data_IF_630031391935
#
_entry.id   IF_630031391935
#
_cell.length_a   1.000
_cell.length_b   1.000
_cell.length_c   1.000
_cell.angle_alpha   90.00
_cell.angle_beta   90.00
_cell.angle_gamma   90.00
#
_symmetry.space_group_name_H-M   'P 1'
#
loop_
_entity.id
_entity.type
_entity.pdbx_description
1 polymer ?
#
# COMPACT_ATOMS: atom_id res chain seq x y z
N UNK A 1 15.19 -15.40 13.90
CA UNK A 1 14.21 -15.34 13.11
C UNK A 1 13.91 -14.44 11.81
N UNK A 2 14.37 -14.81 10.60
CA UNK A 2 14.43 -14.22 9.75
C UNK A 2 12.99 -13.93 9.14
N UNK A 3 13.26 -12.09 8.96
CA UNK A 3 11.83 -11.29 8.30
C UNK A 3 11.42 -11.66 7.13
N UNK A 4 10.23 -11.56 6.58
CA UNK A 4 9.71 -12.49 5.26
C UNK A 4 9.53 -11.14 4.25
N UNK A 5 9.19 -9.95 4.90
CA UNK A 5 8.52 -8.85 4.22
C UNK A 5 7.39 -8.08 5.30
N UNK A 6 6.68 -7.45 4.67
CA UNK A 6 5.84 -6.38 5.20
C UNK A 6 4.75 -7.16 5.45
N UNK A 7 4.12 -7.86 6.86
CA UNK A 7 2.75 -8.44 6.81
C UNK A 7 1.43 -7.92 6.75
N UNK A 8 1.28 -6.69 7.14
CA UNK A 8 0.48 -5.99 6.85
C UNK A 8 0.61 -4.35 7.04
N UNK A 9 -0.71 -3.54 6.58
CA UNK A 9 -0.42 -1.66 6.80
C UNK A 9 -2.25 -1.61 7.24
N UNK A 10 -1.88 -0.56 8.29
CA UNK A 10 -2.81 -0.50 9.01
C UNK A 10 -3.16 1.06 9.35
N UNK A 11 -4.53 1.56 8.76
CA UNK A 11 -5.09 3.15 8.52
C UNK A 11 -6.02 3.48 9.21
N UNK A 12 -6.34 4.80 9.58
CA UNK A 12 -7.50 4.89 10.10
C UNK A 12 -8.89 5.25 8.76
N UNK A 13 -10.31 5.12 9.03
CA UNK A 13 -11.51 5.50 8.27
C UNK A 13 -12.37 6.21 8.82
N UNK A 14 -12.48 7.10 8.60
CA UNK A 14 -13.67 7.60 8.97
C UNK A 14 -14.90 7.47 8.91
N UNK A 15 -15.42 6.79 7.40
CA UNK A 15 -16.78 6.45 7.08
C UNK A 15 -16.37 4.51 6.71
N UNK A 16 -16.75 4.11 7.42
CA UNK A 16 -16.97 2.17 7.17
C UNK A 16 -17.41 2.26 5.84
N UNK A 17 -18.52 2.63 5.42
CA UNK A 17 -19.08 2.17 4.12
C UNK A 17 -18.16 2.48 3.35
N UNK A 18 -18.13 3.86 2.90
CA UNK A 18 -17.20 4.77 1.59
C UNK A 18 -15.83 3.55 1.69
N UNK A 19 -14.97 3.38 2.79
CA UNK A 19 -14.02 2.76 3.10
C UNK A 19 -14.36 1.34 2.08
N UNK A 20 -15.17 0.75 2.52
CA UNK A 20 -15.31 -0.79 1.98
C UNK A 20 -16.05 -0.42 0.27
N UNK A 21 -15.99 0.20 -0.07
CA UNK A 21 -16.68 0.82 -0.99
C UNK A 21 -15.40 1.26 -2.04
N UNK A 22 -14.65 1.98 -1.76
CA UNK A 22 -13.46 2.03 -2.54
C UNK A 22 -12.31 1.00 -2.63
N UNK A 23 -12.47 0.20 -1.34
CA UNK A 23 -11.56 -0.47 -1.43
C UNK A 23 -11.61 -1.82 -2.29
N UNK A 24 -12.80 -1.96 -2.44
CA UNK A 24 -13.49 -3.23 -2.93
C UNK A 24 -13.91 -3.33 -4.59
N UNK A 25 -14.95 -1.83 -4.78
CA UNK A 25 -15.15 -2.02 -5.93
C UNK A 25 -14.58 -0.92 -6.85
N UNK A 26 -13.46 -0.40 -5.84
CA UNK A 26 -12.33 0.75 -7.08
C UNK A 26 -11.09 0.15 -6.71
N UNK A 27 -10.53 -0.14 -5.97
CA UNK A 27 -8.99 -1.13 -6.13
C UNK A 27 -9.54 -2.61 -6.05
N UNK A 28 -10.50 -3.18 -6.41
CA UNK A 28 -10.75 -4.72 -6.54
C UNK A 28 -10.12 -5.47 -5.74
N UNK A 29 -9.95 -5.03 -4.17
CA UNK A 29 -9.68 -5.79 -3.41
C UNK A 29 -10.14 -6.38 -2.56
N UNK A 30 -10.32 -8.15 -2.22
CA UNK A 30 -11.39 -8.97 -1.11
C UNK A 30 -11.69 -8.05 0.12
N UNK A 31 -12.74 -7.88 0.54
CA UNK A 31 -13.00 -7.49 2.10
C UNK A 31 -12.67 -9.22 2.91
N UNK A 32 -11.41 -9.40 3.29
CA UNK A 32 -11.16 -10.69 3.57
C UNK A 32 -11.48 -10.92 5.05
N UNK A 33 -11.63 -9.90 5.62
CA UNK A 33 -12.36 -10.01 7.47
C UNK A 33 -12.87 -8.86 8.08
N UNK A 34 -13.73 -8.87 8.63
CA UNK A 34 -14.52 -7.79 9.99
C UNK A 34 -14.46 -8.57 11.17
N UNK A 35 -13.46 -7.72 11.82
CA UNK A 35 -13.80 -7.76 13.34
C UNK A 35 -13.61 -6.39 13.98
N UNK A 36 -13.86 -6.31 15.32
CA UNK A 36 -13.35 -5.53 16.28
C UNK A 36 -12.21 -5.25 16.53
N UNK A 37 -11.94 -4.24 16.97
CA UNK A 37 -10.47 -3.49 18.19
C UNK A 37 -10.38 -4.28 19.20
N UNK A 38 -9.03 -4.46 19.43
CA UNK A 38 -8.71 -5.36 20.69
C UNK A 38 -8.58 -4.73 21.73
N UNK A 39 -8.14 -3.20 21.92
CA UNK A 39 -8.58 -2.22 22.20
C UNK A 39 -9.82 -1.48 22.85
N UNK A 40 -10.32 -1.33 21.60
CA UNK A 40 -11.57 -1.18 21.83
C UNK A 40 -12.93 -1.43 20.98
N UNK A 41 -13.19 -2.57 21.54
CA UNK A 41 -14.57 -3.34 20.97
C UNK A 41 -15.42 -2.71 20.28
N UNK A 42 -15.81 -1.19 20.45
CA UNK A 42 -16.93 -0.62 19.67
C UNK A 42 -16.31 -0.24 18.17
N UNK A 43 -14.88 -0.44 18.31
CA UNK A 43 -14.56 0.24 16.96
C UNK A 43 -14.19 -1.12 15.75
N UNK A 44 -14.95 -1.42 14.86
CA UNK A 44 -14.66 -1.99 13.40
C UNK A 44 -13.12 -2.44 13.01
N UNK A 45 -12.34 -3.70 12.64
CA UNK A 45 -11.23 -3.35 12.45
C UNK A 45 -11.67 -4.19 10.70
N UNK A 46 -11.72 -3.85 9.34
CA UNK A 46 -11.66 -4.09 8.55
C UNK A 46 -10.32 -4.98 7.89
N UNK A 47 -10.53 -5.84 6.92
CA UNK A 47 -8.71 -6.50 6.01
C UNK A 47 -9.48 -6.08 4.44
N UNK A 48 -8.57 -6.11 3.92
CA UNK A 48 -8.65 -6.01 2.74
C UNK A 48 -7.64 -6.70 2.04
N UNK A 49 -7.21 -7.77 1.27
CA UNK A 49 -5.98 -7.94 0.45
C UNK A 49 -6.21 -8.91 -0.49
N UNK A 50 -6.07 -10.26 -0.98
CA UNK A 50 -6.21 -11.21 -1.81
C UNK A 50 -6.91 -11.90 -1.16
N UNK A 51 -7.13 -13.27 -1.99
CA UNK A 51 -8.29 -14.07 -1.42
C UNK A 51 -8.69 -14.32 0.05
N UNK A 52 -7.08 -14.68 0.80
CA UNK A 52 -7.65 -15.35 1.78
C UNK A 52 -6.67 -13.91 2.53
N UNK A 53 -6.28 -13.25 2.15
CA UNK A 53 -5.73 -12.40 3.46
C UNK A 53 -4.19 -12.09 3.43
N UNK A 54 -3.36 -12.73 2.82
CA UNK A 54 -2.27 -13.37 3.01
C UNK A 54 -1.17 -12.27 2.97
N UNK A 55 -0.22 -12.28 4.21
CA UNK A 55 1.17 -11.51 4.86
C UNK A 55 1.62 -10.68 3.03
N UNK A 56 1.46 -9.69 3.05
CA UNK A 56 2.29 -8.62 1.70
C UNK A 56 1.05 -8.48 0.93
N UNK A 57 -0.41 -8.71 1.28
CA UNK A 57 -1.36 -8.31 0.82
C UNK A 57 -2.49 -7.58 1.31
N UNK A 58 -1.90 -7.60 2.68
CA UNK A 58 -3.36 -7.03 3.65
C UNK A 58 -2.71 -5.59 3.83
N UNK A 59 -4.27 -4.47 3.67
CA UNK A 59 -4.17 -3.55 4.13
C UNK A 59 -5.60 -3.80 5.55
N UNK A 60 -4.96 -2.93 6.22
CA UNK A 60 -6.18 -2.92 7.38
C UNK A 60 -6.92 -1.33 7.67
N UNK A 61 -7.79 -1.52 8.23
CA UNK A 61 -8.59 -0.11 8.34
C UNK A 61 -9.09 0.11 10.09
N UNK A 62 -9.34 0.75 10.94
CA UNK A 62 -10.01 0.77 12.38
C UNK A 62 -10.49 1.82 11.61
N UNK A 63 -12.08 1.95 11.93
CA UNK A 63 -13.22 2.52 11.81
C UNK A 63 -13.91 3.47 12.46
N UNK A 64 -13.54 4.66 12.77
CA UNK A 64 -13.56 5.28 13.87
C UNK A 64 -14.24 6.77 13.04
N UNK A 65 -15.66 6.77 13.41
CA UNK A 65 -16.40 7.63 12.88
C UNK A 65 -16.62 9.15 13.63
N UNK A 66 -16.40 10.28 13.21
CA UNK A 66 -16.31 11.45 13.08
C UNK A 66 -14.46 11.70 13.59
N UNK A 67 -14.17 10.63 13.38
CA UNK A 67 -12.37 11.12 13.82
C UNK A 67 -11.65 11.90 12.95
N UNK A 68 -11.13 12.94 13.51
CA UNK A 68 -10.68 14.24 13.08
C UNK A 68 -9.37 13.96 11.71
N UNK A 69 -9.44 14.29 11.21
CA UNK A 69 -8.37 14.02 9.78
C UNK A 69 -6.66 14.67 10.60
N UNK A 70 -5.93 13.58 10.72
CA UNK A 70 -4.32 13.96 11.03
C UNK A 70 -3.65 14.85 9.91
N UNK A 71 -2.79 15.33 10.41
CA UNK A 71 -1.66 16.28 9.63
C UNK A 71 -0.20 14.94 9.17
N UNK A 72 -0.25 15.22 7.96
CA UNK A 72 1.33 14.47 7.49
C UNK A 72 2.53 14.79 8.11
N UNK A 73 3.29 13.98 8.96
CA UNK A 73 4.47 14.71 9.29
C UNK A 73 5.31 13.35 8.72
N UNK A 74 6.73 13.70 9.48
CA UNK A 74 7.87 12.76 9.42
C UNK A 74 7.57 11.54 10.74
N UNK A 75 8.26 10.38 10.76
CA UNK A 75 8.23 9.74 11.03
C UNK A 75 6.69 8.58 10.73
N UNK A 76 6.20 8.55 9.63
CA UNK A 76 5.33 7.44 9.54
C UNK A 76 5.16 7.10 7.58
N UNK A 77 4.51 6.00 7.80
CA UNK A 77 4.77 5.94 5.80
C UNK A 77 3.25 6.87 5.38
N UNK A 78 4.16 7.14 4.49
CA UNK A 78 3.49 8.50 3.83
C UNK A 78 2.75 8.15 2.26
N UNK A 79 3.41 7.29 1.68
CA UNK A 79 2.50 6.33 0.67
C UNK A 79 2.46 4.73 1.14
N UNK A 80 1.11 4.23 0.97
CA UNK A 80 0.68 3.08 0.70
C UNK A 80 1.27 2.16 -1.20
N UNK A 81 1.70 2.00 -1.13
CA UNK A 81 2.39 1.15 -3.03
C UNK A 81 1.83 0.19 -3.20
N UNK A 82 0.81 -0.49 -3.69
CA UNK A 82 0.53 -1.64 -4.47
C UNK A 82 1.42 -2.17 -5.92
N UNK A 83 1.38 -3.05 -6.33
CA UNK A 83 2.08 -3.90 -7.35
C UNK A 83 0.36 -3.82 -7.90
N UNK A 84 0.94 -3.28 -9.62
CA UNK A 84 0.46 -3.72 -10.57
C UNK A 84 0.81 -4.28 -11.56
N UNK A 85 0.23 -5.55 -12.24
CA UNK A 85 1.14 -5.50 -13.69
C UNK A 85 1.75 -5.04 -14.81
N UNK A 86 2.91 -5.11 -15.30
CA UNK A 86 3.07 -3.96 -16.54
C UNK A 86 2.40 -3.81 -17.37
N UNK A 87 2.37 -2.34 -18.32
CA UNK A 87 0.85 -1.88 -18.92
C UNK A 87 -0.67 -1.91 -18.33
N UNK A 88 -0.68 -1.67 -17.04
CA UNK A 88 -2.05 -1.24 -16.39
C UNK A 88 -1.98 -0.01 -16.10
N UNK A 89 -1.11 0.75 -16.52
CA UNK A 89 -1.38 2.22 -15.92
C UNK A 89 -2.28 2.56 -17.04
N UNK A 90 -2.72 2.92 -18.35
CA UNK A 90 -3.99 3.18 -18.62
C UNK A 90 -4.99 2.71 -18.70
N UNK A 91 -5.24 1.16 -18.50
CA UNK A 91 -6.68 0.77 -17.34
C UNK A 91 -7.34 1.56 -16.57
N UNK A 92 -6.09 1.94 -15.47
CA UNK A 92 -6.27 2.34 -14.18
C UNK A 92 -6.84 3.64 -14.56
N UNK A 93 -6.18 4.12 -15.16
CA UNK A 93 -6.39 5.66 -15.66
C UNK A 93 -7.78 6.01 -15.96
N UNK A 94 -8.66 4.83 -16.47
CA UNK A 94 -9.96 4.98 -17.15
C UNK A 94 -10.59 4.52 -15.96
N UNK A 95 -10.16 3.52 -15.16
CA UNK A 95 -10.62 2.80 -14.06
C UNK A 95 -11.52 4.19 -13.31
N UNK A 96 -10.41 4.95 -12.83
CA UNK A 96 -10.63 5.99 -12.16
C UNK A 96 -11.42 6.99 -12.24
N UNK A 97 -11.11 7.94 -13.79
CA UNK A 97 -11.89 8.47 -14.28
C UNK A 97 -13.28 8.15 -14.24
N UNK A 98 -13.78 6.82 -14.44
CA UNK A 98 -14.96 6.20 -14.53
C UNK A 98 -15.55 6.02 -12.86
N UNK A 99 -15.49 6.69 -11.97
CA UNK A 99 -15.26 6.19 -10.30
C UNK A 99 -15.42 7.54 -10.16
N UNK A 100 -14.50 8.87 -10.52
CA UNK A 100 -14.05 10.06 -10.32
C UNK A 100 -13.89 9.85 -9.33
N UNK A 101 -12.29 9.14 -9.17
CA UNK A 101 -11.48 9.26 -8.62
C UNK A 101 -10.40 9.71 -9.41
N UNK A 102 -9.86 11.23 -8.57
CA UNK A 102 -8.95 11.87 -8.78
C UNK A 102 -7.49 10.68 -8.74
N UNK A 103 -6.27 10.75 -10.27
CA UNK A 103 -5.15 10.01 -9.61
C UNK A 103 -4.21 11.38 -11.12
N UNK A 104 -3.14 10.86 -10.64
CA UNK A 104 -1.91 11.38 -11.11
C UNK A 104 -0.91 10.32 -11.42
N UNK A 105 0.17 10.31 -12.69
CA UNK A 105 1.32 9.92 -12.88
C UNK A 105 2.66 10.40 -12.22
N UNK A 106 3.29 10.01 -11.77
CA UNK A 106 4.18 10.40 -10.63
C UNK A 106 5.86 10.17 -11.44
N UNK A 107 7.29 10.42 -11.10
CA UNK A 107 7.79 10.51 -11.63
C UNK A 107 8.22 8.92 -11.42
N UNK A 108 9.20 8.17 -12.17
CA UNK A 108 9.07 6.51 -11.77
C UNK A 108 9.94 6.17 -10.75
N UNK A 109 9.18 4.87 -10.21
CA UNK A 109 9.57 4.71 -9.26
C UNK A 109 10.69 3.79 -9.44
N UNK A 110 12.24 4.04 -9.44
CA UNK A 110 12.85 2.89 -9.90
C UNK A 110 13.00 2.51 -11.43
N UNK A 111 12.97 2.69 -12.35
CA UNK A 111 12.16 3.32 -13.74
C UNK A 111 10.83 2.26 -13.74
N UNK A 112 9.92 1.89 -13.03
CA UNK A 112 8.53 1.53 -13.09
C UNK A 112 7.46 2.89 -13.02
N UNK A 113 6.51 2.92 -13.86
CA UNK A 113 5.43 3.62 -13.82
C UNK A 113 4.48 3.49 -12.78
N UNK A 114 4.39 4.60 -12.36
CA UNK A 114 3.64 5.11 -10.81
C UNK A 114 2.05 5.84 -11.06
N UNK A 115 1.13 5.56 -10.45
CA UNK A 115 0.24 6.38 -10.57
C UNK A 115 -0.29 6.66 -9.20
N UNK A 116 -0.38 7.66 -9.01
CA UNK A 116 -0.51 8.89 -7.04
C UNK A 116 -2.44 8.75 -7.33
N UNK A 117 -2.81 8.35 -6.32
CA UNK A 117 -3.81 8.46 -5.75
C UNK A 117 -4.35 9.16 -3.72
N UNK A 118 -5.39 9.51 -3.88
CA UNK A 118 -5.65 9.12 -2.52
C UNK A 118 -7.30 8.01 -2.26
N UNK A 119 -7.28 8.07 -1.10
CA UNK A 119 -8.46 6.93 -0.58
C UNK A 119 -9.40 8.28 -0.14
N UNK A 120 -11.01 7.66 0.63
CA UNK A 120 -11.46 8.93 0.82
C UNK A 120 -11.07 9.45 2.16
N UNK A 121 -10.56 9.01 2.58
CA UNK A 121 -9.89 9.69 4.09
C UNK A 121 -8.41 10.47 3.78
N UNK A 122 -7.97 10.61 2.54
CA UNK A 122 -7.09 10.69 2.43
C UNK A 122 -5.66 10.05 2.56
N UNK A 123 -5.46 9.05 2.60
CA UNK A 123 -4.53 7.71 2.72
C UNK A 123 -3.88 7.92 1.36
N UNK A 124 -2.46 8.37 0.87
CA UNK A 124 -2.10 8.49 -0.16
C UNK A 124 -1.71 6.96 -0.67
N UNK A 125 -2.03 6.39 -1.46
CA UNK A 125 -1.58 5.32 -2.16
C UNK A 125 -0.99 5.64 -3.63
N UNK A 126 -0.27 4.59 -3.86
CA UNK A 126 0.52 4.45 -5.16
C UNK A 126 0.57 2.74 -5.87
N UNK A 127 -0.63 3.28 -7.01
CA UNK A 127 -0.22 1.94 -8.02
C UNK A 127 1.00 2.15 -8.85
N UNK A 128 1.79 0.88 -8.65
CA UNK A 128 3.64 0.74 -9.12
C UNK A 128 3.34 -0.83 -10.11
N UNK A 129 3.79 -0.51 -11.50
CA UNK A 129 4.17 -1.15 -12.00
C UNK A 129 5.35 -2.26 -11.83
N UNK A 130 4.77 -3.42 -12.12
CA UNK A 130 5.96 -4.31 -11.33
C UNK A 130 6.45 -5.36 -12.55
N UNK A 131 7.30 -5.51 -12.58
CA UNK A 131 7.56 -7.07 -14.24
C UNK A 131 7.84 -8.03 -12.85
N UNK A 132 7.86 -7.89 -11.74
CA UNK A 132 8.23 -9.13 -10.64
C UNK A 132 6.33 -9.16 -10.10
N UNK A 133 5.87 -9.45 -9.93
CA UNK A 133 4.67 -9.93 -8.78
C UNK A 133 4.77 -11.10 -8.05
N UNK A 134 4.12 -10.65 -7.02
CA UNK A 134 4.39 -12.10 -5.88
C UNK A 134 2.92 -12.60 -6.37
N UNK A 135 3.59 -13.96 -6.34
CA UNK A 135 2.34 -15.06 -6.53
C UNK A 135 1.36 -14.96 -5.34
N UNK A 136 -0.13 -14.00 -5.35
CA UNK A 136 -0.98 -13.78 -4.70
C UNK A 136 -1.98 -14.51 -5.33
N UNK A 137 -3.00 -15.16 -4.22
CA UNK A 137 -4.04 -15.62 -4.83
C UNK A 137 -5.09 -14.17 -5.11
N UNK A 138 -5.27 -14.01 -6.20
CA UNK A 138 -5.66 -13.00 -6.49
C UNK A 138 -7.32 -12.89 -6.23
N UNK A 139 -8.26 -11.83 -5.43
CA UNK A 139 -9.29 -11.66 -5.00
C UNK A 139 -9.56 -11.53 -6.75
N UNK A 140 -10.52 -12.83 -7.02
CA UNK A 140 -11.71 -12.68 -8.30
C UNK A 140 -12.68 -11.67 -7.88
N UNK A 141 -12.62 -10.67 -8.20
CA UNK A 141 -14.01 -9.33 -8.08
C UNK A 141 -14.17 -9.55 -9.45
N UNK A 142 -15.70 -9.77 -9.96
CA UNK A 142 -15.95 -8.71 -11.39
C UNK A 142 -15.71 -7.48 -11.63
N UNK A 143 -15.56 -6.56 -10.50
CA UNK A 143 -14.86 -5.39 -10.78
C UNK A 143 -13.25 -4.65 -11.78
N UNK A 144 -12.74 -5.70 -11.52
CA UNK A 144 -11.05 -5.55 -11.68
C UNK A 144 -10.50 -6.71 -12.48
N UNK A 145 -10.31 -6.84 -14.08
CA UNK A 145 -10.28 -8.06 -14.58
C UNK A 145 -8.63 -8.41 -14.09
N UNK A 146 -8.74 -9.81 -13.95
CA UNK A 146 -7.34 -10.25 -13.50
C UNK A 146 -5.62 -9.76 -13.92
N UNK A 147 -5.60 -9.79 -15.16
CA UNK A 147 -4.47 -9.11 -15.82
C UNK A 147 -4.58 -7.52 -15.03
N UNK A 148 -4.97 -7.05 -14.48
CA UNK A 148 -5.00 -5.59 -14.00
C UNK A 148 -4.80 -5.36 -12.66
N UNK A 149 -5.06 -7.01 -12.38
CA UNK A 149 -5.89 -6.61 -10.56
C UNK A 149 -4.10 -6.23 -9.69
N UNK A 150 -4.26 -5.73 -8.60
CA UNK A 150 -3.22 -5.18 -7.64
C UNK A 150 -2.53 -7.14 -7.06
N UNK A 151 -1.38 -6.83 -7.03
CA UNK A 151 -0.69 -8.12 -6.57
C UNK A 151 -0.29 -7.84 -5.39
N UNK A 152 -0.76 -7.01 -3.85
CA UNK A 152 -0.01 -7.05 -2.84
C UNK A 152 1.06 -5.31 -2.59
N UNK A 153 1.51 -5.44 -2.05
CA UNK A 153 2.55 -4.27 -1.65
C UNK A 153 3.75 -4.12 -2.98
N UNK A 154 3.78 -2.79 -2.67
CA UNK A 154 5.18 -2.65 -3.40
C UNK A 154 6.08 -1.42 -2.56
N UNK A 155 6.62 -1.86 -1.75
CA UNK A 155 7.68 -0.76 -0.90
C UNK A 155 6.98 0.33 -0.53
N UNK A 156 5.94 0.24 0.35
CA UNK A 156 5.31 1.28 0.93
C UNK A 156 6.74 2.57 1.50
N UNK A 157 6.43 3.90 1.63
CA UNK A 157 7.65 5.03 1.37
C UNK A 157 7.26 5.39 2.76
N UNK A 158 8.66 5.42 3.85
CA UNK A 158 8.80 6.05 4.97
C UNK A 158 9.45 7.21 5.08
N UNK A 159 8.81 8.53 5.07
CA UNK A 159 9.42 9.62 5.36
C UNK A 159 9.82 10.47 7.13
N UNK A 160 11.12 10.72 7.12
CA UNK A 160 11.99 10.81 8.57
C UNK A 160 12.54 11.84 8.32
N UNK A 161 12.90 12.42 9.44
CA UNK A 161 13.71 13.97 9.90
C UNK A 161 14.90 13.30 9.13
N UNK A 162 15.39 12.31 9.99
CA UNK A 162 16.95 11.65 9.70
C UNK A 162 17.07 9.84 9.18
N UNK A 163 17.69 10.30 8.15
CA UNK A 163 17.50 8.50 8.05
C UNK A 163 18.36 7.91 8.53
N UNK A 164 19.23 7.97 8.87
CA UNK A 164 20.55 7.07 9.50
C UNK A 164 20.16 5.95 10.80
N UNK A 165 18.97 6.54 11.82
CA UNK A 165 18.88 5.69 12.88
C UNK A 165 17.83 4.60 12.28
N UNK A 166 17.12 5.18 11.07
CA UNK A 166 16.00 4.15 10.36
C UNK A 166 16.56 3.36 9.60
N UNK A 167 17.49 3.29 8.98
CA UNK A 167 18.59 2.57 8.44
C UNK A 167 19.06 1.18 8.72
N UNK A 168 19.76 2.13 10.32
CA UNK A 168 20.16 1.37 11.43
C UNK A 168 19.32 0.10 11.63
N UNK A 169 18.01 0.31 11.80
CA UNK A 169 16.58 -0.33 12.64
C UNK A 169 16.60 -1.58 10.94
N UNK A 170 16.46 -0.99 10.34
CA UNK A 170 16.45 -1.96 9.05
C UNK A 170 17.60 -2.45 8.70
N UNK A 171 18.75 -2.53 8.86
CA UNK A 171 19.47 -3.74 8.39
C UNK A 171 19.53 -4.25 9.57
N UNK A 172 19.35 -4.11 10.81
CA UNK A 172 19.44 -4.79 11.90
C UNK A 172 18.44 -6.14 12.09
N UNK A 173 16.90 -5.49 10.94
CA UNK A 173 15.68 -6.25 10.86
C UNK A 173 16.51 -7.15 9.63
N UNK A 174 17.46 -7.45 9.00
CA UNK A 174 17.77 -8.09 7.90
C UNK A 174 17.16 -7.09 6.67
N UNK A 175 16.80 -5.81 6.40
CA UNK A 175 17.37 -5.74 5.58
C UNK A 175 18.55 -4.97 4.85
N UNK A 176 18.37 -5.00 3.46
CA UNK A 176 19.31 -4.25 2.68
C UNK A 176 19.07 -3.57 1.82
N UNK A 177 20.19 -2.74 1.94
CA UNK A 177 19.85 -1.39 0.65
C UNK A 177 19.56 -2.27 -0.63
N UNK A 178 18.98 -2.14 -1.65
CA UNK A 178 19.16 -2.44 -2.95
C UNK A 178 18.40 -1.53 -3.97
N UNK A 179 18.71 -0.33 -3.65
CA UNK A 179 18.39 1.24 -4.64
C UNK A 179 18.31 2.59 -4.14
N UNK A 180 19.16 3.41 -5.13
CA UNK A 180 19.18 4.87 -4.43
C UNK A 180 18.52 5.71 -5.57
N UNK A 181 17.85 6.70 -5.72
CA UNK A 181 17.11 7.43 -6.48
C UNK A 181 16.78 8.68 -6.03
N UNK A 182 17.43 9.51 -6.08
CA UNK A 182 17.34 10.97 -5.68
C UNK A 182 17.39 10.67 -4.11
N UNK A 183 16.40 11.34 -3.32
CA UNK A 183 16.24 11.65 -1.56
C UNK A 183 15.76 9.75 -1.45
N UNK A 184 15.48 8.92 -2.07
CA UNK A 184 14.61 7.99 -1.84
C UNK A 184 15.91 6.51 -2.38
N UNK A 185 15.40 5.95 -0.88
CA UNK A 185 16.47 4.30 -0.49
C UNK A 185 15.60 3.36 -0.77
N UNK A 186 15.86 2.44 -1.10
CA UNK A 186 15.35 1.33 -1.27
C UNK A 186 15.64 0.17 -0.27
N UNK A 187 14.80 -0.46 0.43
CA UNK A 187 15.10 -1.34 1.42
C UNK A 187 15.06 -2.90 1.23
N UNK A 188 15.41 -4.11 0.83
CA UNK A 188 14.32 -5.29 0.34
C UNK A 188 15.19 -6.69 1.69
N UNK A 189 14.70 -7.65 1.97
CA UNK A 189 14.79 -8.71 3.13
C UNK A 189 14.50 -9.68 1.75
N UNK A 190 13.71 -9.61 0.71
CA UNK A 190 13.85 -10.69 -0.12
C UNK A 190 13.48 -9.84 -1.87
N UNK A 191 14.61 -9.58 -2.43
CA UNK A 191 14.79 -9.22 -4.08
C UNK A 191 13.62 -9.47 -4.63
N UNK A 192 13.32 -10.93 -4.43
CA UNK A 192 12.53 -11.81 -5.44
C UNK A 192 10.80 -11.09 -5.22
N UNK A 193 10.61 -10.47 -4.21
CA UNK A 193 9.33 -10.26 -3.00
C UNK A 193 9.09 -8.91 -3.71
N UNK A 194 8.04 -7.97 -3.94
CA UNK A 194 7.43 -6.58 -3.88
C UNK A 194 7.10 -6.06 -2.35
N UNK A 195 6.63 -6.98 -1.61
CA UNK A 195 6.31 -6.95 -0.57
C UNK A 195 6.63 -6.88 0.48
N UNK A 196 8.40 -7.27 0.57
CA UNK A 196 9.43 -7.60 1.13
C UNK A 196 10.74 -5.84 0.62
N UNK A 197 10.00 -4.90 0.29
CA UNK A 197 10.37 -3.68 0.17
C UNK A 197 10.10 -2.59 0.82
N UNK A 198 11.14 -1.59 1.55
CA UNK A 198 10.58 -0.33 1.78
C UNK A 198 10.96 0.76 1.17
N UNK A 199 10.87 2.08 0.99
CA UNK A 199 11.07 2.81 0.86
C UNK A 199 11.00 3.79 1.92
N UNK A 200 12.21 4.50 1.73
CA UNK A 200 13.07 5.72 2.73
C UNK A 200 12.92 6.93 1.98
N UNK A 201 12.63 8.04 2.54
CA UNK A 201 12.76 9.34 1.84
C UNK A 201 13.42 9.87 3.37
N UNK A 202 14.35 11.52 3.23
CA UNK A 202 14.55 12.16 4.48
C UNK A 202 14.25 13.37 4.08
N UNK A 203 13.24 14.20 4.98
CA UNK A 203 12.52 15.12 4.84
C UNK A 203 13.42 16.46 4.58
N UNK A 204 13.48 16.98 3.44
CA UNK A 204 14.71 18.18 3.06
C UNK A 204 14.28 19.35 4.68
#
# INVERSE_FOLDING_TARGET
MKLRGIHHITAIASDPQRNVDFYIRILGLRFAKRTVNFDDPSTYHFYFGDRIGRPGTAITFFAWPGARRGTRGTGQVIATSFAIPQGSIEYWKSRFAEHRVFCEEVPLRFEAAALRLTDPDGLLLELIESGRLDDVDLAYTSEVPRKFAVHGFHAPTLEVQQSGPTEELLKTLGFELVGEENSRRRFSVNEKSTSAQIDLIERS
#
